data_IF_904419865248
#
_entry.id   IF_904419865248
#
_cell.length_a   1.000
_cell.length_b   1.000
_cell.length_c   1.000
_cell.angle_alpha   90.00
_cell.angle_beta   90.00
_cell.angle_gamma   90.00
#
_symmetry.space_group_name_H-M   'P 1'
#
loop_
_entity.id
_entity.type
_entity.pdbx_description
1 polymer ?
#
# COMPACT_ATOMS: atom_id res chain seq x y z
N UNK A 1 34.79 -24.89 29.00
CA UNK A 1 34.12 -23.64 29.20
C UNK A 1 34.97 -22.47 28.84
N UNK A 2 34.57 -21.67 28.57
CA UNK A 2 35.00 -19.91 28.31
C UNK A 2 36.15 -20.00 27.32
N UNK A 3 36.32 -19.34 26.59
CA UNK A 3 37.46 -19.04 25.41
C UNK A 3 36.46 -19.54 23.74
N UNK A 4 35.48 -18.73 23.59
CA UNK A 4 35.04 -18.26 23.00
C UNK A 4 34.57 -16.84 21.85
N UNK A 5 34.29 -16.23 23.42
CA UNK A 5 33.61 -14.72 23.44
C UNK A 5 34.38 -13.81 23.26
N UNK A 6 35.66 -13.96 23.76
CA UNK A 6 36.00 -12.80 24.27
C UNK A 6 37.76 -12.66 22.53
N UNK A 7 37.25 -13.62 21.33
CA UNK A 7 37.81 -13.50 19.98
C UNK A 7 36.94 -12.33 19.51
N UNK A 8 35.89 -12.34 19.18
CA UNK A 8 34.56 -11.66 18.38
C UNK A 8 34.85 -9.93 19.50
N UNK A 9 35.30 -9.16 20.65
CA UNK A 9 35.54 -8.46 21.08
C UNK A 9 36.87 -8.06 20.76
N UNK A 10 37.51 -8.95 20.10
CA UNK A 10 39.09 -8.09 19.32
C UNK A 10 38.62 -8.10 18.11
N UNK A 11 37.55 -8.28 17.40
CA UNK A 11 37.38 -7.64 15.81
C UNK A 11 36.34 -6.79 15.85
N UNK A 12 35.37 -6.30 16.48
CA UNK A 12 34.37 -5.44 16.72
C UNK A 12 34.92 -4.11 16.83
N UNK A 13 36.57 -4.40 18.04
CA UNK A 13 37.30 -2.75 17.97
C UNK A 13 38.51 -2.85 16.31
N UNK A 14 38.36 -3.66 15.23
CA UNK A 14 38.82 -3.20 14.12
C UNK A 14 38.05 -1.89 13.64
N UNK A 15 38.14 -1.59 12.54
CA UNK A 15 37.64 -0.65 11.54
C UNK A 15 36.82 -2.01 10.69
N UNK A 16 36.08 -1.57 9.93
CA UNK A 16 34.85 -0.17 10.62
C UNK A 16 34.58 -0.31 11.70
N UNK A 17 34.26 -1.48 11.99
CA UNK A 17 33.55 -1.56 13.37
C UNK A 17 34.06 0.06 14.52
N UNK A 18 35.18 0.05 14.74
CA UNK A 18 35.45 0.78 15.77
C UNK A 18 35.17 2.20 15.87
N UNK A 19 34.36 2.88 14.97
CA UNK A 19 33.63 4.01 14.58
C UNK A 19 32.00 4.25 14.97
N UNK A 20 31.61 3.29 14.88
CA UNK A 20 30.13 2.77 15.06
C UNK A 20 29.80 2.93 16.80
N UNK A 21 28.32 3.35 16.75
CA UNK A 21 28.61 3.38 18.14
C UNK A 21 27.87 2.32 18.69
N UNK A 22 28.02 0.67 18.66
CA UNK A 22 27.65 -0.43 19.82
C UNK A 22 27.37 -0.19 20.77
N UNK A 23 26.60 0.37 21.13
CA UNK A 23 26.18 0.13 22.80
C UNK A 23 25.70 -0.92 23.22
N UNK A 24 25.80 -0.82 24.44
CA UNK A 24 25.42 -2.35 25.45
C UNK A 24 23.87 -2.43 25.21
N UNK A 25 22.94 -1.79 24.71
CA UNK A 25 21.93 -2.67 24.33
C UNK A 25 22.05 -2.88 22.81
N UNK A 26 22.39 -2.54 21.74
CA UNK A 26 22.84 -3.21 21.29
C UNK A 26 23.10 -4.56 21.07
N UNK A 27 24.02 -4.54 22.12
CA UNK A 27 24.93 -5.97 22.56
C UNK A 27 23.61 -6.86 23.37
N UNK A 28 23.04 -6.48 24.13
CA UNK A 28 21.70 -7.12 24.67
C UNK A 28 20.99 -7.51 23.80
N UNK A 29 20.42 -6.52 22.59
CA UNK A 29 19.65 -7.67 21.55
C UNK A 29 20.25 -8.38 21.00
N UNK A 30 21.00 -8.11 20.44
CA UNK A 30 21.87 -9.73 19.76
C UNK A 30 21.87 -10.82 20.67
N UNK A 31 22.64 -10.71 21.78
CA UNK A 31 22.66 -11.44 22.65
C UNK A 31 20.89 -12.36 22.96
N UNK A 32 20.18 -11.44 22.94
CA UNK A 32 18.55 -12.21 23.04
C UNK A 32 18.37 -12.93 21.97
N UNK A 33 18.83 -12.58 20.54
CA UNK A 33 18.55 -12.67 19.29
C UNK A 33 18.71 -14.31 19.31
N UNK A 34 20.36 -13.72 19.29
CA UNK A 34 21.14 -15.33 19.95
C UNK A 34 20.41 -16.59 21.04
N UNK A 35 20.28 -15.99 21.88
CA UNK A 35 19.70 -16.73 23.35
C UNK A 35 18.31 -17.70 22.41
N UNK A 36 17.74 -16.89 21.71
CA UNK A 36 16.19 -17.12 20.90
C UNK A 36 16.45 -18.05 19.85
N UNK A 37 17.81 -17.86 18.93
CA UNK A 37 18.03 -18.65 18.27
C UNK A 37 18.40 -20.40 18.32
N UNK A 38 18.92 -20.38 19.61
CA UNK A 38 19.58 -21.50 20.03
C UNK A 38 17.98 -22.25 20.70
N UNK A 39 16.93 -21.62 21.33
CA UNK A 39 16.07 -22.37 21.82
C UNK A 39 14.93 -22.47 20.21
N UNK A 40 15.21 -22.14 19.52
CA UNK A 40 14.71 -22.31 18.38
C UNK A 40 15.14 -23.73 17.82
N UNK A 41 16.90 -23.68 17.67
CA UNK A 41 17.18 -25.14 17.15
C UNK A 41 17.10 -26.71 17.68
N UNK A 42 17.21 -26.09 19.35
CA UNK A 42 16.73 -26.93 20.07
C UNK A 42 15.19 -27.25 20.26
N UNK A 43 14.12 -26.70 19.57
CA UNK A 43 12.73 -26.94 19.61
C UNK A 43 12.63 -27.56 17.91
N UNK A 44 13.59 -28.13 16.68
CA UNK A 44 13.32 -29.01 15.70
C UNK A 44 13.84 -29.69 15.33
N UNK A 45 14.38 -30.65 15.96
CA UNK A 45 14.88 -32.16 15.87
C UNK A 45 13.67 -33.83 16.41
N UNK A 46 12.77 -33.79 15.43
CA UNK A 46 11.97 -35.36 15.93
C UNK A 46 12.66 -35.93 15.08
N UNK A 47 12.57 -37.13 15.24
CA UNK A 47 12.42 -38.49 14.91
C UNK A 47 13.11 -39.85 15.73
N UNK A 48 12.50 -41.03 16.15
CA UNK A 48 12.80 -42.15 16.78
C UNK A 48 13.43 -43.23 16.02
N UNK A 49 13.45 -44.60 16.08
CA UNK A 49 12.75 -45.13 16.87
C UNK A 49 13.54 -46.12 18.33
N UNK A 50 12.51 -47.00 18.26
CA UNK A 50 13.02 -48.70 18.71
C UNK A 50 12.99 -48.63 20.38
N UNK A 51 12.00 -49.29 20.95
CA UNK A 51 11.65 -50.63 21.90
C UNK A 51 12.18 -50.92 23.24
N UNK A 52 10.94 -51.26 23.94
CA UNK A 52 11.34 -51.95 25.55
C UNK A 52 11.13 -51.08 26.93
N UNK A 53 10.32 -50.93 27.64
CA UNK A 53 9.76 -52.04 28.30
C UNK A 53 8.99 -51.54 29.12
N UNK A 54 7.86 -52.84 29.39
CA UNK A 54 6.66 -53.29 30.37
C UNK A 54 6.32 -52.40 31.97
N UNK A 55 5.02 -52.29 32.20
CA UNK A 55 4.47 -52.44 33.79
C UNK A 55 4.47 -50.93 33.99
N UNK A 56 3.27 -50.43 34.97
CA UNK A 56 2.05 -51.18 35.26
C UNK A 56 0.62 -50.78 35.24
N UNK A 57 -0.59 -51.17 35.31
CA UNK A 57 -1.90 -50.60 35.90
C UNK A 57 -2.30 -51.13 36.54
N UNK A 58 -3.50 -50.87 37.20
CA UNK A 58 -4.68 -50.53 37.20
C UNK A 58 -4.68 -49.31 38.29
N UNK A 59 -5.95 -48.93 38.29
CA UNK A 59 -7.28 -49.01 38.97
C UNK A 59 -8.27 -48.02 39.47
N UNK A 60 -9.61 -48.44 38.68
CA UNK A 60 -10.85 -47.67 38.79
C UNK A 60 -11.25 -46.39 40.05
N UNK A 61 -11.80 -45.90 40.35
CA UNK A 61 -12.48 -45.07 41.43
C UNK A 61 -14.04 -44.05 40.68
N UNK A 62 -14.70 -44.10 41.45
CA UNK A 62 -16.06 -42.88 40.94
C UNK A 62 -16.23 -42.28 41.94
N UNK A 63 -16.75 -41.29 41.69
CA UNK A 63 -17.97 -40.32 42.00
C UNK A 63 -18.41 -39.02 41.64
N UNK A 64 -19.86 -38.91 40.97
CA UNK A 64 -20.61 -37.84 40.14
C UNK A 64 -20.59 -36.93 41.98
N UNK A 65 -20.93 -35.67 40.91
CA UNK A 65 -21.86 -34.42 41.33
C UNK A 65 -22.77 -34.01 39.90
N UNK A 66 -24.12 -33.95 40.26
CA UNK A 66 -25.12 -33.61 39.06
C UNK A 66 -25.38 -31.88 39.45
N UNK A 67 -24.83 -30.79 38.59
CA UNK A 67 -25.69 -29.34 38.09
C UNK A 67 -26.13 -29.86 36.65
N UNK A 68 -27.30 -29.78 36.61
CA UNK A 68 -27.65 -29.21 35.21
C UNK A 68 -28.09 -27.97 34.82
N UNK A 69 -28.24 -26.92 34.64
CA UNK A 69 -28.72 -25.80 33.87
C UNK A 69 -28.91 -26.21 31.96
N UNK A 70 -30.33 -26.08 31.40
CA UNK A 70 -30.77 -26.49 30.22
C UNK A 70 -31.59 -25.31 30.02
N UNK A 71 -31.71 -24.97 28.80
CA UNK A 71 -32.12 -23.34 28.03
C UNK A 71 -31.24 -22.46 27.98
N UNK A 72 -30.31 -22.34 26.98
CA UNK A 72 -30.92 -23.46 25.78
C UNK A 72 -30.01 -22.30 24.47
N UNK A 73 -29.90 -22.94 23.18
CA UNK A 73 -28.81 -22.73 22.16
C UNK A 73 -29.79 -21.41 21.08
N UNK A 74 -28.87 -20.35 21.35
CA UNK A 74 -28.29 -18.98 20.89
C UNK A 74 -27.64 -19.56 20.03
N UNK A 75 -27.91 -19.82 18.96
CA UNK A 75 -27.49 -20.19 17.78
C UNK A 75 -26.96 -19.10 16.67
N UNK A 76 -26.37 -17.86 17.29
CA UNK A 76 -25.82 -16.94 16.72
C UNK A 76 -24.78 -17.34 15.59
N UNK A 77 -25.13 -17.17 14.71
CA UNK A 77 -24.44 -18.15 13.43
C UNK A 77 -22.79 -17.40 13.12
N UNK A 78 -22.38 -17.23 13.57
CA UNK A 78 -20.74 -17.16 13.84
C UNK A 78 -20.12 -17.89 12.47
N UNK A 79 -20.76 -17.41 11.05
CA UNK A 79 -20.38 -17.25 10.24
C UNK A 79 -18.73 -17.11 9.93
N UNK A 80 -18.34 -17.92 10.33
CA UNK A 80 -16.22 -17.93 10.83
C UNK A 80 -15.85 -18.17 9.00
N UNK A 81 -15.73 -16.71 8.43
CA UNK A 81 -15.21 -16.47 7.12
C UNK A 81 -13.71 -17.29 6.80
N UNK A 82 -13.68 -18.30 6.28
CA UNK A 82 -12.14 -18.74 5.69
C UNK A 82 -11.77 -18.16 4.87
N UNK A 83 -11.41 -17.25 5.26
CA UNK A 83 -10.75 -15.90 4.56
C UNK A 83 -9.48 -16.80 4.58
N UNK A 84 -8.36 -16.84 3.62
CA UNK A 84 -7.10 -17.26 3.21
C UNK A 84 -6.38 -16.49 4.32
N UNK A 85 -6.20 -16.84 5.44
CA UNK A 85 -5.27 -15.75 6.71
C UNK A 85 -3.97 -16.24 6.26
N UNK A 86 -3.42 -17.21 5.80
CA UNK A 86 -1.99 -17.54 5.36
C UNK A 86 -1.37 -16.58 4.34
N UNK A 87 -2.30 -15.56 3.79
CA UNK A 87 -1.67 -14.68 2.71
C UNK A 87 -0.91 -13.32 3.24
N UNK A 88 -1.44 -13.11 4.87
CA UNK A 88 -1.17 -11.50 5.50
C UNK A 88 -0.17 -11.27 6.40
N UNK A 89 0.22 -12.82 7.00
CA UNK A 89 1.55 -12.97 8.02
C UNK A 89 2.73 -12.75 8.27
N UNK A 90 2.86 -11.63 7.65
CA UNK A 90 4.04 -10.77 7.59
C UNK A 90 4.09 -9.56 8.05
N UNK A 91 4.06 -9.13 9.68
CA UNK A 91 4.61 -8.20 10.16
C UNK A 91 5.78 -7.47 9.91
N UNK A 92 6.02 -5.85 9.42
CA UNK A 92 7.51 -5.61 9.14
C UNK A 92 7.19 -4.07 9.87
N UNK A 93 8.31 -4.23 10.52
CA UNK A 93 8.82 -3.04 11.24
C UNK A 93 10.32 -2.52 10.76
N UNK A 94 10.80 -2.77 9.63
CA UNK A 94 12.10 -2.58 10.06
C UNK A 94 12.31 -1.25 8.45
N UNK A 95 10.99 -0.55 8.54
CA UNK A 95 11.11 0.44 7.01
C UNK A 95 11.95 1.62 7.48
N UNK A 96 12.51 2.35 8.35
CA UNK A 96 13.25 3.32 8.53
C UNK A 96 14.59 3.25 7.96
N UNK A 97 14.68 4.24 7.46
CA UNK A 97 16.08 4.51 6.40
C UNK A 97 17.29 5.13 7.60
N UNK A 98 17.97 4.20 8.75
CA UNK A 98 18.74 4.77 9.43
C UNK A 98 19.59 6.05 8.55
N UNK A 99 19.50 7.04 9.51
CA UNK A 99 20.06 8.39 8.91
C UNK A 99 21.38 8.54 9.36
N UNK A 100 22.48 8.07 8.39
CA UNK A 100 23.90 8.99 8.51
C UNK A 100 24.03 10.09 7.39
N UNK A 101 24.29 11.06 7.52
CA UNK A 101 24.64 12.02 6.56
C UNK A 101 24.73 11.58 5.19
N UNK A 102 23.78 12.87 4.48
CA UNK A 102 23.62 13.19 2.68
C UNK A 102 25.50 12.71 2.58
N UNK A 103 25.00 12.11 1.05
CA UNK A 103 25.92 11.87 0.34
C UNK A 103 26.54 13.55 -0.08
N UNK A 104 27.65 14.32 0.56
CA UNK A 104 28.19 15.78 0.93
C UNK A 104 29.00 15.99 -0.06
N UNK A 105 28.65 15.68 -1.78
CA UNK A 105 29.33 16.08 -2.55
C UNK A 105 28.68 17.01 -3.81
N UNK A 106 28.10 18.01 -2.99
CA UNK A 106 27.62 19.16 -4.20
C UNK A 106 27.89 20.72 -3.33
N UNK A 107 28.59 21.13 -4.39
CA UNK A 107 29.52 21.96 -3.25
C UNK A 107 27.99 23.17 -3.40
N UNK A 108 28.41 24.79 -2.47
CA UNK A 108 27.31 25.73 -2.61
C UNK A 108 27.10 26.15 -3.86
N UNK A 109 26.79 25.92 -4.67
CA UNK A 109 26.95 26.12 -6.01
C UNK A 109 25.50 27.32 -5.78
N UNK A 110 25.84 28.46 -6.74
CA UNK A 110 25.22 29.25 -7.06
C UNK A 110 24.12 29.37 -8.13
N UNK A 111 23.07 29.95 -7.52
CA UNK A 111 21.76 30.00 -8.11
C UNK A 111 21.56 29.75 -9.55
N UNK A 112 21.63 29.03 -10.63
CA UNK A 112 21.74 29.13 -12.15
C UNK A 112 20.42 30.31 -12.75
N UNK A 113 20.71 31.35 -13.30
CA UNK A 113 20.09 32.54 -13.06
C UNK A 113 19.82 32.83 -15.07
N UNK A 114 18.53 32.66 -15.34
CA UNK A 114 18.32 33.65 -16.52
C UNK A 114 18.81 34.97 -16.80
N UNK A 115 19.65 35.47 -17.94
CA UNK A 115 20.53 36.96 -17.69
C UNK A 115 19.89 38.16 -17.64
N UNK A 116 18.42 37.68 -18.10
CA UNK A 116 17.64 39.76 -17.97
C UNK A 116 17.17 39.36 -16.09
N UNK A 117 17.45 38.60 -15.50
CA UNK A 117 16.58 38.30 -14.50
C UNK A 117 16.55 40.04 -13.41
N UNK A 118 15.71 40.11 -12.97
CA UNK A 118 15.35 41.03 -11.67
C UNK A 118 15.84 40.87 -10.64
N UNK A 119 17.29 40.29 -10.63
CA UNK A 119 17.60 39.08 -9.09
C UNK A 119 17.86 40.08 -8.10
N UNK A 120 17.75 41.37 -8.00
CA UNK A 120 18.02 42.46 -7.33
C UNK A 120 16.56 42.17 -5.89
N UNK A 121 15.36 41.12 -6.56
CA UNK A 121 14.57 40.88 -5.49
C UNK A 121 15.00 40.49 -4.98
N UNK A 122 15.56 39.59 -5.05
CA UNK A 122 16.16 38.19 -3.64
C UNK A 122 17.69 38.55 -3.05
N UNK A 123 17.26 39.05 -1.76
CA UNK A 123 18.22 38.93 -1.01
C UNK A 123 18.95 37.12 -0.82
N UNK A 124 20.31 37.65 -0.18
CA UNK A 124 21.15 36.18 -0.24
C UNK A 124 20.35 35.30 0.63
N UNK A 125 19.74 35.25 2.05
CA UNK A 125 18.89 34.72 2.08
C UNK A 125 17.96 33.86 1.45
N UNK A 126 17.14 34.70 0.74
CA UNK A 126 16.18 34.33 -0.37
C UNK A 126 17.00 33.18 -1.45
N UNK A 127 18.09 34.09 -2.10
CA UNK A 127 18.61 32.81 -2.76
C UNK A 127 19.30 31.97 -1.96
N UNK A 128 19.72 31.69 -0.93
CA UNK A 128 20.10 30.58 -0.02
C UNK A 128 18.56 29.47 0.24
N UNK A 129 17.60 29.78 0.14
CA UNK A 129 16.90 29.16 0.88
C UNK A 129 16.18 28.56 -1.03
N UNK A 130 15.81 29.14 -1.64
CA UNK A 130 15.69 28.82 -3.13
C UNK A 130 17.28 27.68 -3.61
N UNK A 131 17.97 27.39 -3.18
CA UNK A 131 19.25 27.05 -3.61
C UNK A 131 19.48 25.81 -2.72
N UNK A 132 19.20 25.75 -1.70
CA UNK A 132 18.98 24.51 -0.61
C UNK A 132 17.55 23.77 -1.00
N UNK A 133 16.45 24.08 -1.11
CA UNK A 133 14.86 23.81 -1.50
C UNK A 133 14.73 22.64 -2.31
N UNK A 134 15.50 23.74 -3.91
CA UNK A 134 15.84 22.62 -5.13
C UNK A 134 17.05 21.61 -4.96
N UNK A 135 17.88 21.94 -4.08
CA UNK A 135 19.09 21.03 -3.88
C UNK A 135 18.81 19.86 -2.98
N UNK A 136 18.20 19.91 -2.02
CA UNK A 136 18.08 18.58 -0.96
C UNK A 136 16.69 18.02 -1.55
N UNK A 137 15.44 19.15 -1.56
CA UNK A 137 14.06 18.15 -1.93
C UNK A 137 14.01 17.54 -3.24
N UNK A 138 14.35 18.11 -3.98
CA UNK A 138 14.35 17.87 -5.48
C UNK A 138 15.52 17.33 -6.22
N UNK A 139 16.81 17.74 -5.47
CA UNK A 139 18.01 16.74 -5.62
C UNK A 139 18.16 17.53 -6.62
N UNK A 140 18.09 18.36 -7.32
CA UNK A 140 18.69 19.18 -8.68
C UNK A 140 18.10 21.08 -8.31
N UNK A 141 19.23 21.59 -8.43
CA UNK A 141 19.16 23.05 -8.77
C UNK A 141 18.54 23.64 -10.49
N UNK A 142 17.36 23.93 -10.63
CA UNK A 142 17.35 24.34 -11.99
C UNK A 142 17.55 25.71 -11.97
N UNK A 143 17.73 25.93 -13.26
CA UNK A 143 17.78 27.50 -13.98
C UNK A 143 16.22 28.54 -13.91
N UNK A 144 16.49 29.28 -13.12
CA UNK A 144 15.28 30.01 -12.49
C UNK A 144 14.77 31.05 -13.55
N UNK A 145 13.92 31.25 -14.12
CA UNK A 145 13.36 31.79 -15.85
C UNK A 145 12.55 32.98 -14.82
N UNK A 146 11.92 32.90 -14.21
CA UNK A 146 11.10 34.27 -13.41
C UNK A 146 11.29 34.43 -11.96
N UNK A 147 11.22 35.96 -11.30
CA UNK A 147 11.87 36.40 -9.76
C UNK A 147 10.24 37.35 -10.36
N UNK A 148 9.48 37.25 -8.98
CA UNK A 148 8.22 38.23 -9.09
C UNK A 148 7.86 38.56 -7.40
N UNK A 149 7.99 40.00 -7.38
CA UNK A 149 7.33 40.64 -6.35
C UNK A 149 5.63 40.38 -6.17
N UNK A 150 5.20 40.15 -4.70
CA UNK A 150 3.65 39.99 -4.75
C UNK A 150 3.26 40.77 -3.33
N UNK A 151 3.77 42.29 -3.57
CA UNK A 151 3.40 42.71 -2.08
C UNK A 151 1.59 42.85 -1.59
N UNK A 152 0.54 42.62 -2.18
CA UNK A 152 -0.44 42.48 -1.70
C UNK A 152 -0.85 41.71 -1.12
N UNK A 153 0.63 40.22 -0.74
CA UNK A 153 0.60 39.23 -0.25
C UNK A 153 1.63 39.05 0.48
N UNK A 154 2.99 39.96 0.39
CA UNK A 154 3.75 40.10 1.31
C UNK A 154 4.63 38.83 0.93
N UNK A 155 4.80 38.47 -0.39
CA UNK A 155 5.66 37.01 -0.70
C UNK A 155 6.89 37.54 -2.44
N UNK A 156 7.27 36.72 -2.33
CA UNK A 156 8.16 36.95 -2.98
C UNK A 156 7.93 35.98 -4.53
N UNK A 157 7.88 35.59 -5.24
CA UNK A 157 7.58 34.17 -6.47
C UNK A 157 8.81 34.00 -6.90
N UNK A 158 9.13 32.86 -6.86
CA UNK A 158 10.46 32.03 -7.78
C UNK A 158 10.25 30.96 -8.76
N UNK A 159 10.26 31.06 -9.77
CA UNK A 159 9.78 29.91 -11.21
C UNK A 159 11.20 29.53 -11.77
N UNK A 160 11.53 28.01 -12.00
CA UNK A 160 12.61 27.49 -12.69
C UNK A 160 11.87 26.31 -13.31
N UNK A 161 11.90 26.28 -14.70
CA UNK A 161 11.26 25.40 -15.50
C UNK A 161 9.87 25.96 -15.84
N UNK A 162 9.15 25.26 -16.19
CA UNK A 162 7.23 25.20 -16.73
C UNK A 162 6.50 23.91 -16.15
N UNK A 163 5.32 24.32 -15.52
CA UNK A 163 4.52 23.40 -15.03
C UNK A 163 4.31 21.84 -16.25
N UNK A 164 3.86 22.01 -17.55
CA UNK A 164 4.43 21.52 -18.47
C UNK A 164 5.38 20.85 -19.01
N UNK A 165 6.58 21.11 -18.32
CA UNK A 165 7.94 20.58 -19.06
C UNK A 165 8.55 19.31 -18.07
N UNK A 166 9.38 18.50 -18.09
CA UNK A 166 9.50 17.27 -16.96
C UNK A 166 10.23 17.87 -15.97
N UNK A 167 10.80 19.14 -15.70
CA UNK A 167 11.53 19.34 -14.09
C UNK A 167 10.79 20.65 -14.35
N UNK A 168 10.23 21.17 -13.00
CA UNK A 168 10.40 22.80 -12.70
C UNK A 168 9.95 22.47 -10.92
N UNK A 169 10.49 23.82 -10.94
CA UNK A 169 10.10 24.16 -9.50
C UNK A 169 9.34 25.60 -9.32
N UNK A 170 8.09 25.88 -8.63
CA UNK A 170 7.65 26.84 -7.98
C UNK A 170 7.52 27.08 -6.70
N UNK A 171 8.35 28.22 -6.44
CA UNK A 171 8.67 28.52 -4.91
C UNK A 171 7.88 29.81 -4.46
N UNK A 172 7.17 29.78 -3.31
CA UNK A 172 6.51 31.25 -2.54
C UNK A 172 7.29 31.45 -1.41
N UNK A 173 8.07 32.73 -1.12
CA UNK A 173 9.09 33.30 0.07
C UNK A 173 8.19 34.07 0.76
N UNK A 174 8.18 33.99 1.62
CA UNK A 174 8.01 35.81 2.61
C UNK A 174 9.03 36.60 2.34
N UNK A 175 8.28 37.77 2.11
CA UNK A 175 9.34 38.61 1.02
C UNK A 175 10.20 39.87 2.47
N UNK A 176 9.65 39.68 3.75
CA UNK A 176 10.55 40.26 4.78
C UNK A 176 11.54 39.09 5.41
N UNK A 177 11.47 37.82 5.71
CA UNK A 177 12.36 37.42 6.43
C UNK A 177 13.14 36.14 5.33
N UNK A 178 12.59 36.43 3.60
CA UNK A 178 13.12 34.81 3.45
C UNK A 178 12.98 34.05 3.20
N UNK A 179 11.72 33.16 4.44
CA UNK A 179 11.31 31.81 4.56
C UNK A 179 10.73 31.10 3.13
N UNK A 180 10.52 29.88 3.80
CA UNK A 180 9.30 29.11 2.81
C UNK A 180 8.05 29.53 3.45
N UNK A 181 6.91 29.92 2.24
CA UNK A 181 6.12 29.69 2.49
C UNK A 181 4.83 28.59 1.59
N UNK A 182 5.45 28.85 0.13
CA UNK A 182 4.96 27.74 0.00
C UNK A 182 5.99 26.90 -1.18
N UNK A 183 5.75 25.63 -1.73
CA UNK A 183 6.57 24.84 -2.98
C UNK A 183 5.83 24.23 -3.40
N UNK A 184 5.94 23.90 -5.05
CA UNK A 184 5.90 23.23 -5.66
C UNK A 184 6.91 22.77 -7.07
N UNK A 185 6.89 21.34 -6.55
CA UNK A 185 8.22 21.32 -7.57
C UNK A 185 7.80 19.76 -8.29
N UNK A 186 8.60 19.78 -9.18
CA UNK A 186 8.67 18.23 -10.16
C UNK A 186 9.35 17.78 -10.75
N UNK A 187 10.49 16.46 -11.40
CA UNK A 187 11.41 16.26 -11.60
C UNK A 187 11.32 14.96 -12.05
N UNK A 188 10.83 14.76 -13.37
CA UNK A 188 11.19 13.05 -14.01
C UNK A 188 13.03 12.65 -14.35
N UNK A 189 13.41 12.13 -13.72
CA UNK A 189 14.72 11.74 -13.65
C UNK A 189 15.03 10.20 -14.14
N UNK A 190 16.19 9.99 -14.60
CA UNK A 190 17.29 8.73 -15.47
C UNK A 190 17.25 7.78 -14.22
N UNK A 191 16.84 6.87 -14.31
CA UNK A 191 17.47 5.77 -12.50
C UNK A 191 18.45 6.13 -12.30
N UNK A 192 19.81 6.47 -13.62
CA UNK A 192 21.21 6.48 -13.00
C UNK A 192 21.48 8.00 -12.08
N UNK A 193 20.37 8.76 -11.86
CA UNK A 193 20.25 10.07 -11.05
C UNK A 193 19.76 9.63 -10.10
N UNK A 194 18.77 8.66 -9.19
CA UNK A 194 18.33 8.25 -8.06
C UNK A 194 19.46 7.96 -7.14
N UNK A 195 19.49 8.56 -6.11
CA UNK A 195 20.32 8.22 -4.56
C UNK A 195 20.92 6.64 -4.50
N UNK A 196 21.91 5.97 -4.52
CA UNK A 196 21.94 5.13 -4.76
C UNK A 196 21.63 4.28 -3.47
N UNK A 197 21.32 4.87 -1.93
CA UNK A 197 20.29 4.51 -0.89
C UNK A 197 18.61 4.05 -1.38
N UNK A 198 17.72 4.61 -2.06
CA UNK A 198 16.83 3.97 -2.92
C UNK A 198 17.13 2.57 -3.33
N UNK A 199 17.76 2.72 -4.57
CA UNK A 199 18.02 1.49 -5.23
C UNK A 199 18.41 0.48 -4.28
N UNK A 200 19.61 0.83 -2.95
CA UNK A 200 19.57 -0.36 -2.34
C UNK A 200 19.15 -1.30 -1.46
N UNK A 201 17.72 -0.94 -1.27
CA UNK A 201 16.32 -1.05 -0.51
C UNK A 201 15.25 -1.73 -1.83
N UNK A 202 15.02 -1.73 -2.63
CA UNK A 202 14.19 -2.15 -3.87
C UNK A 202 13.94 -3.59 -3.80
N UNK A 203 15.19 -4.64 -3.66
CA UNK A 203 15.08 -6.10 -3.62
C UNK A 203 14.27 -6.22 -2.77
N UNK A 204 14.36 -6.24 -1.54
CA UNK A 204 13.95 -5.96 -0.52
C UNK A 204 12.34 -5.84 -0.22
N UNK A 205 12.36 -4.31 -0.55
CA UNK A 205 11.41 -4.01 -0.70
C UNK A 205 9.93 -5.05 -1.88
N UNK A 206 10.38 -4.93 -3.02
CA UNK A 206 9.90 -6.41 -3.93
C UNK A 206 9.73 -7.83 -3.15
N UNK A 207 11.14 -7.98 -2.45
CA UNK A 207 10.82 -9.19 -2.13
C UNK A 207 9.61 -9.46 -0.47
N UNK A 208 9.45 -8.10 0.00
CA UNK A 208 8.71 -8.47 0.77
C UNK A 208 7.13 -8.34 0.45
N UNK A 209 6.46 -7.92 -0.16
CA UNK A 209 5.26 -8.05 -1.17
C UNK A 209 4.92 -9.46 -2.08
N UNK A 210 6.42 -10.04 -2.40
CA UNK A 210 6.21 -11.73 -2.81
C UNK A 210 6.19 -11.47 -4.12
N UNK A 211 6.72 -9.96 -4.71
CA UNK A 211 7.46 -9.87 -6.26
C UNK A 211 8.54 -10.13 -6.38
N UNK A 212 9.53 -9.70 -7.62
CA UNK A 212 10.22 -10.11 -8.24
C UNK A 212 11.68 -9.45 -7.97
N UNK A 213 12.30 -9.77 -6.99
CA UNK A 213 13.24 -9.13 -6.61
C UNK A 213 14.80 -8.15 -7.76
N UNK A 214 14.41 -8.72 -8.68
CA UNK A 214 15.82 -7.93 -9.62
C UNK A 214 14.89 -7.61 -10.91
N UNK A 215 13.75 -7.20 -10.58
CA UNK A 215 13.09 -5.87 -11.55
C UNK A 215 13.62 -4.65 -11.47
N UNK A 216 14.21 -3.97 -12.89
CA UNK A 216 15.37 -2.95 -13.27
C UNK A 216 14.44 -1.84 -13.31
N UNK A 217 14.94 -0.37 -12.78
CA UNK A 217 14.50 0.78 -12.72
C UNK A 217 14.07 1.27 -14.00
N UNK A 218 13.05 1.57 -14.01
CA UNK A 218 12.62 1.57 -15.75
C UNK A 218 12.21 3.65 -15.56
N UNK A 219 11.89 4.26 -14.55
CA UNK A 219 11.52 5.33 -14.95
C UNK A 219 11.57 6.09 -13.17
N UNK A 220 12.36 7.31 -12.96
CA UNK A 220 11.94 8.36 -11.50
C UNK A 220 11.11 9.48 -11.81
N UNK A 221 10.52 9.90 -10.86
CA UNK A 221 9.58 10.76 -10.72
C UNK A 221 9.66 11.44 -9.41
N UNK A 222 10.12 12.45 -9.27
CA UNK A 222 10.14 13.24 -7.52
C UNK A 222 9.02 14.42 -7.62
N UNK A 223 8.28 14.42 -6.73
CA UNK A 223 7.13 15.34 -6.75
C UNK A 223 7.61 15.91 -5.12
N UNK A 224 7.83 17.53 -4.71
CA UNK A 224 7.73 18.16 -3.71
C UNK A 224 6.35 19.16 -3.33
N UNK A 225 5.82 18.90 -2.33
CA UNK A 225 4.76 20.06 -2.41
C UNK A 225 5.10 20.68 -0.46
N UNK A 226 4.71 21.80 -0.62
CA UNK A 226 4.80 22.84 0.66
C UNK A 226 3.75 23.42 0.53
N UNK A 227 2.26 23.47 1.69
CA UNK A 227 1.49 24.49 1.63
C UNK A 227 2.05 25.37 2.75
N UNK A 228 0.48 26.27 2.49
CA UNK A 228 0.64 27.73 3.60
C UNK A 228 0.48 27.36 4.64
N UNK A 229 1.07 27.03 5.60
CA UNK A 229 1.03 26.75 7.28
C UNK A 229 2.14 25.72 7.40
N UNK A 230 2.55 24.58 6.49
CA UNK A 230 3.53 23.23 6.83
C UNK A 230 5.05 24.27 6.94
N UNK A 231 5.48 23.38 7.83
CA UNK A 231 6.87 24.08 8.39
C UNK A 231 7.98 23.64 7.68
N UNK A 232 8.26 22.51 6.29
CA UNK A 232 8.88 22.01 5.96
C UNK A 232 8.77 21.09 4.92
N UNK A 233 9.18 21.39 3.31
CA UNK A 233 8.39 20.39 1.95
C UNK A 233 8.14 19.00 2.48
N UNK A 234 7.68 18.13 2.02
CA UNK A 234 7.49 16.97 1.97
C UNK A 234 7.48 16.33 0.22
N UNK A 235 8.96 15.84 0.38
CA UNK A 235 9.17 15.34 -1.33
C UNK A 235 8.56 13.66 -1.06
N UNK A 236 7.91 13.38 -2.13
CA UNK A 236 7.39 12.23 -2.61
C UNK A 236 8.57 11.51 -4.42
N UNK A 237 9.20 10.41 -3.83
CA UNK A 237 9.78 9.58 -4.99
C UNK A 237 9.23 8.61 -5.71
N UNK A 238 8.82 8.67 -6.68
CA UNK A 238 8.10 7.15 -6.99
C UNK A 238 9.21 6.89 -8.50
N UNK A 239 9.21 5.29 -8.02
CA UNK A 239 9.90 4.51 -8.86
C UNK A 239 9.85 3.50 -9.60
N UNK A 240 9.56 3.55 -10.74
CA UNK A 240 8.48 2.73 -11.47
C UNK A 240 9.95 1.31 -11.76
N UNK A 241 9.41 0.21 -11.88
CA UNK A 241 10.28 -0.96 -12.06
C UNK A 241 9.83 -2.08 -12.72
N UNK A 242 10.35 -2.12 -13.75
CA UNK A 242 10.35 -3.41 -15.07
C UNK A 242 10.82 -4.57 -14.89
N UNK A 243 10.44 -5.88 -15.96
CA UNK A 243 11.31 -6.64 -16.36
C UNK A 243 12.64 -6.12 -17.80
N UNK A 244 13.22 -7.18 -18.04
CA UNK A 244 13.83 -7.13 -19.45
C UNK A 244 12.73 -6.85 -20.57
N UNK A 245 11.73 -7.77 -20.82
CA UNK A 245 10.28 -7.80 -21.69
C UNK A 245 9.30 -7.11 -20.79
N UNK A 246 9.29 -6.09 -20.16
CA UNK A 246 8.01 -4.97 -20.09
C UNK A 246 6.87 -5.49 -19.53
N UNK A 247 6.69 -6.39 -19.19
CA UNK A 247 5.43 -7.40 -19.15
C UNK A 247 5.37 -8.13 -17.33
N UNK A 248 6.36 -7.78 -16.76
CA UNK A 248 6.22 -7.51 -15.22
C UNK A 248 6.58 -6.21 -14.53
N UNK A 249 5.80 -5.87 -14.08
CA UNK A 249 5.90 -4.48 -13.40
C UNK A 249 5.63 -4.72 -12.19
N UNK A 250 6.40 -3.52 -10.77
CA UNK A 250 6.74 -2.72 -9.71
C UNK A 250 6.80 -1.11 -9.33
N UNK A 251 6.43 -0.73 -8.08
CA UNK A 251 6.38 0.45 -8.36
C UNK A 251 6.65 0.58 -6.66
N UNK A 252 7.42 1.96 -6.32
CA UNK A 252 8.10 2.03 -4.81
C UNK A 252 7.79 3.53 -4.90
N UNK A 253 7.07 4.39 -3.86
CA UNK A 253 6.62 5.26 -3.68
C UNK A 253 7.33 5.26 -2.24
N UNK A 254 8.75 6.31 -1.99
CA UNK A 254 8.94 6.69 -0.84
C UNK A 254 8.54 8.52 -0.14
N UNK A 255 8.08 8.67 0.43
CA UNK A 255 8.14 9.74 1.62
C UNK A 255 9.19 10.15 2.08
N UNK A 256 9.58 11.14 1.69
CA UNK A 256 10.94 11.83 2.19
C UNK A 256 11.75 10.52 2.04
N UNK A 257 12.30 9.95 2.98
CA UNK A 257 13.48 8.57 3.39
C UNK A 257 12.62 6.91 3.56
N UNK A 258 11.69 7.22 4.07
CA UNK A 258 10.35 6.10 4.08
C UNK A 258 9.51 5.65 3.06
N UNK A 259 9.83 4.40 2.64
CA UNK A 259 8.71 3.42 1.91
C UNK A 259 7.37 3.86 2.34
N UNK A 260 6.62 4.06 1.48
CA UNK A 260 5.06 4.75 1.91
C UNK A 260 3.91 3.77 1.09
N UNK A 261 4.66 3.43 0.26
CA UNK A 261 4.02 2.12 -0.97
C UNK A 261 4.33 1.61 -1.62
N UNK A 262 4.11 0.53 -1.61
CA UNK A 262 4.88 -0.71 -2.55
C UNK A 262 3.93 -1.97 -3.45
N UNK A 263 3.70 -1.13 -4.73
CA UNK A 263 3.15 -2.20 -5.60
C UNK A 263 4.09 -3.02 -6.61
N UNK A 264 3.25 -4.44 -6.83
CA UNK A 264 4.16 -5.31 -7.72
C UNK A 264 3.54 -6.21 -8.47
N UNK A 265 3.63 -7.01 -8.84
CA UNK A 265 3.68 -8.36 -10.10
C UNK A 265 3.26 -9.67 -8.90
N UNK A 266 2.68 -10.18 -8.44
CA UNK A 266 3.46 -11.76 -7.58
C UNK A 266 4.30 -12.41 -8.11
N UNK A 267 5.17 -13.11 -7.83
CA UNK A 267 5.78 -14.16 -8.66
C UNK A 267 4.90 -15.56 -8.45
N UNK A 268 5.14 -16.08 -9.42
CA UNK A 268 4.07 -17.44 -9.75
C UNK A 268 4.03 -18.19 -8.20
N UNK A 269 5.68 -18.36 -8.07
CA UNK A 269 5.42 -19.25 -6.60
C UNK A 269 4.90 -18.52 -5.24
N UNK A 270 4.52 -17.44 -5.63
CA UNK A 270 3.82 -16.92 -4.36
C UNK A 270 2.78 -16.88 -4.58
N UNK A 271 1.91 -17.35 -5.63
CA UNK A 271 0.58 -17.03 -5.62
C UNK A 271 -0.01 -18.11 -5.27
N UNK A 272 -1.05 -17.76 -3.50
CA UNK A 272 -1.69 -18.56 -3.04
C UNK A 272 -2.66 -19.52 -3.92
N UNK A 273 -2.24 -20.41 -4.33
CA UNK A 273 -3.88 -21.20 -5.57
C UNK A 273 -5.18 -22.07 -4.66
N UNK A 274 -5.00 -21.35 -3.31
CA UNK A 274 -6.77 -21.23 -2.66
C UNK A 274 -6.97 -20.17 -2.94
N UNK A 275 -6.36 -18.73 -2.96
CA UNK A 275 -7.20 -17.68 -3.02
C UNK A 275 -7.31 -17.22 -4.00
N UNK A 276 -6.48 -18.19 -5.52
CA UNK A 276 -6.87 -18.15 -6.87
C UNK A 276 -7.96 -18.96 -7.21
N UNK A 277 -8.22 -19.90 -6.68
CA UNK A 277 -8.97 -21.17 -6.29
C UNK A 277 -10.45 -20.20 -6.14
N UNK A 278 -10.56 -19.46 -4.93
CA UNK A 278 -11.89 -18.80 -4.73
C UNK A 278 -12.14 -17.67 -5.28
N UNK A 279 -11.02 -16.63 -6.04
CA UNK A 279 -11.21 -15.73 -7.12
C UNK A 279 -11.88 -16.54 -8.20
N UNK A 280 -11.53 -17.45 -8.77
CA UNK A 280 -12.12 -18.15 -10.20
C UNK A 280 -13.33 -18.52 -9.48
N UNK A 281 -14.02 -19.06 -8.47
CA UNK A 281 -15.38 -19.37 -8.01
C UNK A 281 -15.65 -17.81 -8.10
N UNK A 282 -15.49 -16.82 -7.58
CA UNK A 282 -16.23 -15.44 -7.67
C UNK A 282 -16.58 -15.25 -8.58
N UNK A 283 -15.22 -14.80 -10.17
CA UNK A 283 -15.43 -14.75 -11.21
C UNK A 283 -16.88 -15.43 -11.83
N UNK A 284 -16.85 -16.44 -11.79
CA UNK A 284 -17.73 -17.35 -12.17
C UNK A 284 -18.93 -17.10 -11.96
N UNK A 285 -19.41 -16.86 -9.96
CA UNK A 285 -20.40 -16.12 -9.84
C UNK A 285 -20.66 -14.75 -10.35
N UNK A 286 -20.40 -13.82 -10.53
CA UNK A 286 -20.87 -12.93 -10.98
C UNK A 286 -20.43 -12.76 -12.68
N UNK A 287 -19.97 -13.26 -13.23
CA UNK A 287 -20.10 -12.82 -14.51
C UNK A 287 -20.62 -14.94 -15.31
N UNK A 288 -21.25 -15.67 -14.79
CA UNK A 288 -21.44 -16.89 -15.42
C UNK A 288 -20.39 -17.63 -15.98
N UNK A 289 -19.26 -16.94 -16.20
CA UNK A 289 -18.22 -17.63 -17.19
C UNK A 289 -16.90 -18.30 -16.16
N UNK A 290 -17.55 -19.99 -16.79
CA UNK A 290 -16.05 -20.68 -16.05
C UNK A 290 -14.90 -20.71 -16.45
N UNK A 291 -13.83 -21.22 -15.99
CA UNK A 291 -12.27 -21.39 -16.35
C UNK A 291 -11.81 -19.96 -16.51
N UNK A 292 -12.29 -18.54 -16.35
CA UNK A 292 -11.50 -17.66 -16.92
C UNK A 292 -10.01 -17.91 -16.65
N UNK A 293 -9.27 -17.12 -18.06
CA UNK A 293 -7.65 -17.25 -17.82
C UNK A 293 -7.05 -16.24 -16.85
N UNK A 294 -6.18 -16.35 -15.89
CA UNK A 294 -5.50 -15.63 -14.90
C UNK A 294 -4.58 -14.78 -15.66
N UNK A 295 -4.84 -13.21 -15.60
CA UNK A 295 -3.58 -12.35 -16.76
C UNK A 295 -3.01 -12.14 -15.82
N UNK A 296 -3.27 -11.61 -14.45
CA UNK A 296 -2.18 -10.50 -13.70
C UNK A 296 -2.41 -11.14 -12.36
N UNK A 297 -1.68 -11.53 -11.59
CA UNK A 297 -1.53 -11.35 -9.51
C UNK A 297 -0.67 -10.04 -9.50
N UNK A 298 -1.40 -9.18 -8.53
CA UNK A 298 -0.34 -8.19 -7.96
C UNK A 298 -0.64 -7.67 -6.38
N UNK A 299 0.45 -7.46 -6.07
CA UNK A 299 -0.29 -6.95 -4.29
C UNK A 299 0.26 -5.38 -3.94
N UNK A 300 -0.03 -4.54 -3.58
CA UNK A 300 -0.31 -3.13 -3.34
C UNK A 300 0.02 -3.49 -1.83
N UNK A 301 0.90 -2.79 -1.04
CA UNK A 301 0.98 -2.39 0.39
C UNK A 301 1.40 -1.22 0.64
N UNK A 302 0.32 -0.08 1.49
CA UNK A 302 -0.15 1.25 0.76
C UNK A 302 0.44 1.55 2.56
N UNK A 303 0.90 2.46 3.58
CA UNK A 303 1.33 2.59 4.70
C UNK A 303 0.06 4.07 5.02
N UNK A 304 0.08 4.91 4.52
CA UNK A 304 -0.72 6.22 3.96
C UNK A 304 -2.56 5.52 4.67
N UNK A 305 -2.65 5.08 3.13
CA UNK A 305 -4.37 4.22 3.33
C UNK A 305 -3.96 3.43 4.23
N UNK A 306 -3.16 2.88 4.62
CA UNK A 306 -3.23 1.89 5.27
C UNK A 306 -3.86 0.53 5.25
N UNK A 307 -3.55 -0.10 4.02
CA UNK A 307 -3.96 -0.94 3.34
C UNK A 307 -2.41 -1.91 2.25
N UNK A 308 -3.56 -3.35 2.61
CA UNK A 308 -2.60 -4.57 2.00
C UNK A 308 -3.91 -5.00 1.17
N UNK A 309 -3.44 -5.27 -0.64
CA UNK A 309 -4.18 -5.68 -1.29
C UNK A 309 -3.38 -6.62 -2.48
N UNK A 310 -4.51 -7.93 -1.93
CA UNK A 310 -3.96 -8.80 -3.49
C UNK A 310 -4.61 -8.36 -4.57
N UNK A 311 -4.54 -8.07 -5.67
CA UNK A 311 -5.02 -8.40 -6.77
C UNK A 311 -5.05 -9.03 -7.88
N UNK A 312 -6.19 -10.30 -8.18
CA UNK A 312 -6.38 -11.36 -9.37
C UNK A 312 -7.08 -10.56 -10.56
N UNK A 313 -6.31 -10.35 -11.46
CA UNK A 313 -6.87 -9.72 -12.82
C UNK A 313 -7.44 -11.12 -13.66
N UNK A 314 -8.27 -11.21 -14.27
CA UNK A 314 -8.60 -11.97 -15.08
C UNK A 314 -8.61 -11.19 -16.46
N UNK A 315 -8.72 -12.47 -17.45
CA UNK A 315 -9.69 -12.07 -19.12
C UNK A 315 -10.28 -11.50 -18.93
N UNK A 316 -11.35 -10.65 -20.56
CA UNK A 316 -12.29 -9.80 -20.03
C UNK A 316 -12.18 -9.09 -18.84
N UNK A 317 -11.27 -8.47 -18.51
CA UNK A 317 -11.03 -7.75 -17.55
C UNK A 317 -12.06 -7.84 -16.04
N UNK A 318 -12.46 -8.63 -16.11
CA UNK A 318 -12.85 -9.08 -14.84
C UNK A 318 -11.59 -9.07 -13.72
N UNK A 319 -12.02 -8.83 -12.25
CA UNK A 319 -10.52 -9.10 -11.19
C UNK A 319 -11.35 -9.37 -9.89
N UNK A 320 -10.75 -9.41 -8.79
CA UNK A 320 -11.04 -10.24 -7.62
C UNK A 320 -9.90 -8.99 -6.53
N UNK A 321 -9.97 -8.49 -5.74
CA UNK A 321 -9.34 -7.85 -4.97
C UNK A 321 -9.68 -8.64 -3.62
N UNK A 322 -8.73 -8.58 -2.69
CA UNK A 322 -8.67 -8.82 -1.28
C UNK A 322 -7.86 -7.69 -0.54
N UNK A 323 -8.45 -6.95 0.06
CA UNK A 323 -7.72 -6.16 0.86
C UNK A 323 -7.79 -6.03 2.91
N UNK A 324 -6.60 -5.82 3.56
CA UNK A 324 -6.69 -5.79 5.20
C UNK A 324 -6.66 -4.49 5.06
N UNK A 325 -6.99 -3.96 6.10
CA UNK A 325 -6.68 -2.58 6.57
C UNK A 325 -7.43 -1.52 7.77
N UNK A 326 -7.10 -0.87 7.66
CA UNK A 326 -7.62 -0.04 9.07
C UNK A 326 -9.06 -0.35 9.39
N UNK A 327 -9.79 -0.33 8.17
CA UNK A 327 -11.57 -0.41 8.36
C UNK A 327 -11.92 -2.12 8.23
N UNK A 328 -11.20 -2.86 8.44
CA UNK A 328 -10.77 -4.55 8.75
C UNK A 328 -10.83 -5.33 7.06
N UNK A 329 -11.63 -6.34 7.01
CA UNK A 329 -11.12 -7.20 5.68
C UNK A 329 -12.23 -6.66 4.55
N UNK A 330 -12.03 -6.29 3.59
CA UNK A 330 -12.65 -6.24 2.59
C UNK A 330 -12.18 -7.11 1.21
N UNK A 331 -13.45 -7.56 0.59
CA UNK A 331 -13.48 -8.39 -0.37
C UNK A 331 -14.22 -7.75 -1.71
N UNK A 332 -13.65 -7.52 -2.86
CA UNK A 332 -14.44 -6.57 -4.17
C UNK A 332 -14.06 -7.71 -5.42
N UNK A 333 -15.28 -8.34 -6.16
CA UNK A 333 -15.48 -9.24 -7.59
C UNK A 333 -16.07 -7.93 -8.27
N UNK A 334 -15.48 -7.96 -9.25
CA UNK A 334 -16.46 -7.03 -10.29
C UNK A 334 -15.51 -7.34 -11.75
N UNK A 335 -16.49 -6.35 -12.83
CA UNK A 335 -16.25 -5.71 -14.13
C UNK A 335 -15.48 -4.94 -14.54
N UNK A 336 -14.16 -5.21 -15.03
CA UNK A 336 -13.73 -3.49 -15.41
C UNK A 336 -13.78 -3.27 -16.94
N UNK A 337 -14.44 -4.20 -17.35
CA UNK A 337 -14.95 -3.24 -18.78
C UNK A 337 -15.55 -1.79 -18.17
N UNK A 338 -14.67 -0.98 -18.70
CA UNK A 338 -14.87 0.23 -18.14
C UNK A 338 -15.54 0.56 -19.83
N UNK A 339 -16.31 1.89 -20.24
CA UNK A 339 -16.92 1.83 -21.54
C UNK A 339 -17.41 1.02 -22.13
N UNK A 340 -17.97 0.50 -21.64
CA UNK A 340 -19.47 0.30 -21.91
C UNK A 340 -19.90 1.86 -21.36
N UNK A 341 -20.02 2.88 -21.38
CA UNK A 341 -20.54 4.21 -21.32
C UNK A 341 -22.38 4.10 -22.42
N UNK A 342 -23.09 4.28 -21.50
CA UNK A 342 -24.32 4.76 -22.13
C UNK A 342 -23.58 6.18 -22.90
N UNK A 343 -24.20 5.88 -24.16
CA UNK A 343 -24.15 6.72 -25.12
C UNK A 343 -24.91 7.99 -25.08
N UNK A 344 -25.36 8.58 -23.98
CA UNK A 344 -26.23 10.01 -23.64
C UNK A 344 -25.84 11.02 -24.72
N UNK A 345 -26.38 11.09 -25.12
CA UNK A 345 -26.38 12.27 -26.70
C UNK A 345 -26.96 13.61 -25.99
N UNK A 346 -27.73 13.58 -24.99
CA UNK A 346 -28.21 14.97 -24.31
C UNK A 346 -28.81 15.15 -22.89
N UNK A 347 -28.90 15.84 -22.16
CA UNK A 347 -29.59 16.04 -20.86
C UNK A 347 -30.92 15.29 -20.39
N UNK A 348 -31.76 15.12 -21.43
CA UNK A 348 -33.05 14.48 -21.37
C UNK A 348 -32.94 12.74 -20.71
N UNK A 349 -31.91 12.46 -22.09
CA UNK A 349 -31.23 10.67 -21.51
C UNK A 349 -30.66 10.88 -20.17
N UNK A 350 -29.87 11.69 -19.77
CA UNK A 350 -29.04 11.82 -18.88
C UNK A 350 -29.99 11.48 -17.83
N UNK A 351 -30.82 12.47 -17.53
CA UNK A 351 -32.18 12.19 -17.00
C UNK A 351 -33.26 11.11 -16.74
N UNK A 352 -33.27 11.04 -17.67
CA UNK A 352 -34.07 9.63 -17.59
C UNK A 352 -33.31 8.16 -17.31
N UNK A 353 -32.03 8.44 -17.40
CA UNK A 353 -30.53 7.28 -17.28
C UNK A 353 -30.60 7.02 -15.69
N UNK A 354 -30.37 8.59 -15.26
CA UNK A 354 -30.29 8.48 -13.95
C UNK A 354 -31.57 8.06 -13.03
N UNK A 355 -32.88 8.15 -13.49
CA UNK A 355 -33.81 7.74 -13.39
C UNK A 355 -34.32 6.22 -13.23
N UNK A 356 -33.98 5.84 -14.00
CA UNK A 356 -34.06 4.28 -14.02
C UNK A 356 -32.43 3.76 -12.70
N UNK A 357 -31.91 4.46 -12.60
CA UNK A 357 -30.65 3.54 -11.60
C UNK A 357 -30.96 4.16 -10.82
N UNK A 358 -31.85 4.99 -10.03
CA UNK A 358 -32.46 5.11 -8.80
C UNK A 358 -33.51 4.40 -8.17
N UNK A 359 -34.10 4.44 -9.14
CA UNK A 359 -35.75 3.88 -8.99
C UNK A 359 -35.61 2.15 -9.66
N UNK A 360 -34.40 1.46 -9.99
CA UNK A 360 -34.80 0.20 -10.23
C UNK A 360 -35.17 -0.83 -8.65
N UNK A 361 -35.79 -1.91 -9.04
CA UNK A 361 -36.43 -3.03 -8.04
C UNK A 361 -35.93 -3.44 -7.24
N UNK A 362 -35.51 -3.31 -6.11
CA UNK A 362 -35.06 -3.68 -5.12
C UNK A 362 -35.42 -5.52 -4.89
N UNK A 363 -36.37 -5.80 -5.54
CA UNK A 363 -36.54 -7.12 -5.81
C UNK A 363 -35.43 -7.25 -7.09
N UNK A 364 -35.59 -6.81 -8.22
CA UNK A 364 -34.86 -7.49 -8.90
C UNK A 364 -33.06 -7.32 -8.22
N UNK A 365 -33.03 -6.21 -7.84
CA UNK A 365 -31.29 -6.25 -7.14
C UNK A 365 -31.21 -7.27 -6.23
N UNK A 366 -31.80 -8.05 -5.46
CA UNK A 366 -31.97 -8.77 -4.76
C UNK A 366 -31.90 -10.31 -5.81
N UNK A 367 -32.49 -10.62 -6.27
CA UNK A 367 -33.23 -11.26 -7.56
C UNK A 367 -31.44 -11.81 -8.05
N UNK A 368 -30.62 -10.91 -8.08
CA UNK A 368 -29.45 -10.97 -9.14
C UNK A 368 -28.05 -11.26 -8.35
N UNK A 369 -28.09 -10.36 -7.06
CA UNK A 369 -26.90 -10.42 -5.94
C UNK A 369 -26.97 -11.49 -4.88
N UNK A 370 -28.37 -12.03 -4.54
CA UNK A 370 -28.45 -13.24 -3.71
C UNK A 370 -28.04 -13.92 -3.94
N UNK A 371 -27.85 -14.86 -5.36
CA UNK A 371 -27.24 -16.10 -6.02
C UNK A 371 -25.37 -15.98 -5.99
N UNK A 372 -25.38 -14.41 -5.66
CA UNK A 372 -24.17 -14.51 -6.42
C UNK A 372 -23.01 -14.18 -4.77
N UNK A 373 -23.80 -13.40 -3.69
CA UNK A 373 -23.29 -13.39 -2.45
C UNK A 373 -23.46 -14.62 -1.84
N UNK A 374 -24.51 -15.61 -2.31
CA UNK A 374 -24.66 -17.13 -1.29
C UNK A 374 -23.43 -17.92 -1.98
N UNK A 375 -23.12 -18.09 -3.34
CA UNK A 375 -22.20 -18.75 -4.15
C UNK A 375 -20.99 -18.10 -3.91
N UNK A 376 -20.38 -16.67 -3.30
CA UNK A 376 -18.71 -16.57 -3.01
C UNK A 376 -18.85 -16.31 -1.03
N UNK A 377 -19.87 -15.79 -0.82
CA UNK A 377 -19.74 -16.23 1.26
C UNK A 377 -20.84 -17.08 1.69
N UNK A 378 -21.17 -17.89 1.15
CA UNK A 378 -22.39 -18.89 2.00
C UNK A 378 -23.19 -17.76 2.89
N UNK A 379 -23.53 -16.92 2.70
CA UNK A 379 -24.04 -15.28 3.83
C UNK A 379 -25.96 -15.74 3.34
N UNK A 380 -26.77 -15.77 4.13
CA UNK A 380 -28.05 -15.35 3.58
C UNK A 380 -28.33 -13.91 3.53
N UNK A 381 -28.80 -13.64 2.34
CA UNK A 381 -28.25 -11.88 1.81
C UNK A 381 -30.29 -11.49 2.37
N UNK A 382 -31.06 -12.16 2.31
CA UNK A 382 -32.30 -11.73 2.68
C UNK A 382 -32.34 -10.89 4.49
N UNK A 383 -31.27 -11.12 5.07
CA UNK A 383 -31.32 -10.76 6.81
C UNK A 383 -30.72 -8.94 6.41
N UNK A 384 -29.70 -8.74 4.97
CA UNK A 384 -29.65 -7.34 4.98
C UNK A 384 -30.64 -6.34 4.13
N UNK A 385 -30.62 -4.99 4.78
CA UNK A 385 -31.50 -4.11 4.44
C UNK A 385 -30.67 -3.02 3.32
N UNK A 386 -31.15 -2.45 2.50
CA UNK A 386 -31.39 -2.09 1.32
C UNK A 386 -31.19 -0.23 1.90
N UNK A 387 -29.81 0.42 1.73
CA UNK A 387 -29.65 1.70 1.52
C UNK A 387 -29.35 1.89 -0.01
N UNK A 388 -29.91 3.08 -0.67
CA UNK A 388 -29.46 3.65 -2.13
C UNK A 388 -28.46 5.48 -1.45
N UNK A 389 -27.74 5.95 -2.15
CA UNK A 389 -26.96 6.74 -1.75
C UNK A 389 -27.47 7.98 -2.72
N UNK A 390 -27.91 8.82 -2.31
CA UNK A 390 -28.59 10.05 -3.81
C UNK A 390 -27.57 10.93 -4.54
N UNK A 391 -26.47 10.61 -3.41
CA UNK A 391 -25.08 10.89 -4.71
C UNK A 391 -23.89 9.66 -5.25
N UNK A 392 -24.77 8.74 -5.37
CA UNK A 392 -24.21 7.59 -5.91
C UNK A 392 -24.74 6.53 -6.58
N UNK A 393 -25.47 6.96 -7.45
CA UNK A 393 -26.61 6.83 -8.79
C UNK A 393 -25.95 5.24 -9.29
N UNK A 394 -26.39 4.19 -9.61
CA UNK A 394 -25.54 2.77 -9.86
C UNK A 394 -24.94 2.13 -8.83
N UNK A 395 -24.91 2.59 -7.73
CA UNK A 395 -23.98 1.94 -6.36
C UNK A 395 -25.54 2.18 -5.31
N UNK A 396 -25.83 0.56 -4.51
CA UNK A 396 -26.25 0.51 -3.35
C UNK A 396 -25.61 -0.10 -2.32
N UNK A 397 -26.04 0.17 -0.86
CA UNK A 397 -24.87 -0.66 0.23
C UNK A 397 -26.29 -1.64 0.37
N UNK A 398 -26.36 -2.62 1.45
CA UNK A 398 -26.94 -3.68 1.71
C UNK A 398 -26.32 -4.09 3.04
N UNK A 399 -27.20 -3.39 4.03
CA UNK A 399 -26.46 -3.36 5.22
C UNK A 399 -26.85 -4.32 6.68
N UNK A 400 -26.49 -5.13 7.27
CA UNK A 400 -26.92 -5.72 8.02
C UNK A 400 -27.28 -5.80 9.67
N UNK A 401 -28.22 -5.13 9.93
CA UNK A 401 -28.46 -4.08 11.34
C UNK A 401 -27.61 -5.11 12.50
N UNK A 402 -27.47 -5.89 12.24
CA UNK A 402 -26.78 -6.74 14.13
C UNK A 402 -25.22 -6.54 13.87
N UNK A 403 -24.33 -5.93 13.08
CA UNK A 403 -23.26 -6.08 12.91
C UNK A 403 -22.42 -4.89 11.97
N UNK A 404 -21.51 -4.46 11.46
CA UNK A 404 -20.72 -3.85 10.84
C UNK A 404 -20.76 -3.99 9.53
N UNK A 405 -20.99 -5.61 8.95
CA UNK A 405 -20.71 -6.33 7.38
C UNK A 405 -21.70 -5.48 6.46
N UNK A 406 -21.82 -5.05 5.03
CA UNK A 406 -22.11 -4.58 3.95
C UNK A 406 -21.41 -5.31 2.73
N UNK A 407 -22.41 -4.71 1.65
CA UNK A 407 -22.31 -5.43 0.60
C UNK A 407 -22.85 -4.07 -0.19
N UNK A 408 -21.71 -3.28 -0.70
CA UNK A 408 -21.56 -2.59 -1.64
C UNK A 408 -21.46 -3.06 -2.96
N UNK A 409 -22.68 -2.88 -3.73
CA UNK A 409 -23.22 -3.22 -5.14
C UNK A 409 -23.12 -2.20 -6.02
N UNK A 410 -22.49 -2.27 -7.18
CA UNK A 410 -22.20 -1.47 -8.59
C UNK A 410 -23.47 -2.53 -9.40
N UNK A 411 -24.26 -1.64 -10.12
CA UNK A 411 -25.40 -1.91 -10.76
C UNK A 411 -25.76 -1.46 -12.19
N UNK A 412 -26.33 -2.31 -13.27
CA UNK A 412 -26.75 -0.91 -14.54
C UNK A 412 -28.21 -0.97 -14.11
N UNK A 413 -28.67 -0.10 -15.48
CA UNK A 413 -29.92 0.53 -15.34
C UNK A 413 -31.39 -0.76 -16.13
N UNK A 414 -30.62 -1.70 -15.88
CA UNK A 414 -30.90 -3.50 -16.72
C UNK A 414 -31.23 -4.20 -15.37
N UNK A 415 -30.44 -3.84 -14.36
CA UNK A 415 -30.26 -4.54 -13.20
C UNK A 415 -29.05 -5.57 -13.28
N UNK A 416 -27.54 -5.48 -14.59
CA UNK A 416 -26.79 -6.39 -14.52
C UNK A 416 -25.94 -6.08 -12.65
N UNK A 417 -25.33 -7.15 -12.93
CA UNK A 417 -24.88 -6.48 -11.43
C UNK A 417 -23.11 -6.31 -11.89
N UNK A 418 -22.37 -5.37 -12.09
CA UNK A 418 -21.34 -4.99 -12.18
C UNK A 418 -19.79 -4.82 -11.10
N UNK A 419 -19.84 -5.02 -9.56
CA UNK A 419 -19.16 -4.85 -9.16
C UNK A 419 -19.98 -5.34 -7.59
N UNK A 420 -19.36 -5.99 -6.90
CA UNK A 420 -19.56 -6.14 -5.71
C UNK A 420 -18.79 -6.10 -4.40
N UNK A 421 -18.54 -5.32 -3.29
CA UNK A 421 -17.63 -5.24 -2.51
C UNK A 421 -18.09 -5.62 -0.98
N UNK A 422 -18.09 -6.70 -0.73
CA UNK A 422 -17.97 -6.16 0.72
C UNK A 422 -16.77 -6.41 2.01
N UNK A 423 -17.18 -5.51 2.81
CA UNK A 423 -16.72 -4.81 4.27
C UNK A 423 -17.05 -4.40 5.17
N UNK A 424 -16.67 -3.71 6.20
CA UNK A 424 -16.98 -2.86 6.82
C UNK A 424 -17.35 -1.70 7.35
N UNK A 425 -18.71 -1.10 8.54
CA UNK A 425 -18.73 0.30 8.83
C UNK A 425 -18.20 1.13 9.68
#
# INVERSE_FOLDING_TARGET
MRHKDEQWEKEIRKEPFASSPFTEDHKRKVLQQVEWMKKSEEGSKGDGPESRSRLSRPQVGNVSHKRRLRRGPLVAGTGAVVIAAGLFLWIWDDGQLVKPVIEQVYPTAALQLSDDLNTNLLTDKMKRSVATTMRDDLGRQLKITKVEDLPVSGRIYVEAGNESEKEYAQIWLDATTGNLREVGMRREMQPSELEHRYLRQVPSLLQSIGSTPTLKPASVQRFVSMKQGESEPISHTTLALENETGDGYGEIVWQQDKAVSITGDLRPDQISQIALADARNAIEALSGKANLDLVRASRSKDDELGKDTVSFSFKDNYFVQMTEGKAGLGYTVGDANYYEQQEIGNIEEMEAYHEKLYNIDESLLREKVGPIVKKIFNIDFDAYKLRRNAEQLGIVTFELESSTDVFQVEYREDGRIKMITRGEL
#
